data_IF_475666587772
#
_entry.id   IF_475666587772
#
_cell.length_a   1.000
_cell.length_b   1.000
_cell.length_c   1.000
_cell.angle_alpha   90.00
_cell.angle_beta   90.00
_cell.angle_gamma   90.00
#
_symmetry.space_group_name_H-M   'P 1'
#
loop_
_entity.id
_entity.type
_entity.pdbx_description
1 polymer ?
#
# COMPACT_ATOMS: atom_id res chain seq x y z
N UNK A 1 -19.38 7.78 -6.44
CA UNK A 1 -17.92 6.97 -6.97
C UNK A 1 -16.73 7.26 -7.46
N UNK A 2 -16.00 8.00 -7.38
CA UNK A 2 -15.29 8.48 -8.90
C UNK A 2 -14.25 7.01 -8.28
N UNK A 3 -14.13 6.26 -9.42
CA UNK A 3 -13.03 5.06 -9.91
C UNK A 3 -11.93 5.18 -9.17
N UNK A 4 -11.37 4.11 -8.03
CA UNK A 4 -10.23 3.39 -7.54
C UNK A 4 -9.17 3.06 -8.73
N UNK A 5 -9.53 3.42 -10.05
CA UNK A 5 -8.58 2.96 -11.20
C UNK A 5 -7.47 3.59 -11.29
N UNK A 6 -6.81 4.39 -10.72
CA UNK A 6 -5.62 4.88 -10.69
C UNK A 6 -4.35 4.60 -10.32
N UNK A 7 -4.38 3.79 -8.93
CA UNK A 7 -3.35 3.44 -8.14
C UNK A 7 -2.62 2.44 -8.80
N UNK A 8 -3.20 1.12 -9.62
CA UNK A 8 -2.23 0.33 -10.48
C UNK A 8 -1.45 1.01 -11.64
N UNK A 9 -1.65 2.04 -11.54
CA UNK A 9 -1.39 2.31 -13.41
C UNK A 9 0.04 3.35 -12.65
N UNK A 10 0.10 4.44 -11.28
CA UNK A 10 0.84 4.66 -10.98
C UNK A 10 2.13 3.72 -10.51
N UNK A 11 1.77 2.61 -9.77
CA UNK A 11 2.39 1.79 -9.22
C UNK A 11 3.36 1.55 -10.25
N UNK A 12 2.53 0.76 -11.37
CA UNK A 12 3.27 -0.14 -12.50
C UNK A 12 3.99 0.76 -13.06
N UNK A 13 3.85 2.51 -13.36
CA UNK A 13 4.72 3.19 -14.38
C UNK A 13 6.25 3.71 -12.81
N UNK A 14 5.91 3.89 -11.77
CA UNK A 14 7.10 4.13 -10.65
C UNK A 14 7.93 2.47 -10.83
N UNK A 15 6.95 1.15 -10.86
CA UNK A 15 7.96 -0.11 -10.83
C UNK A 15 8.37 -0.15 -12.16
N UNK A 16 8.34 0.59 -13.09
CA UNK A 16 8.82 0.33 -14.48
C UNK A 16 10.08 1.48 -14.12
N UNK A 17 9.49 3.01 -13.48
CA UNK A 17 10.70 3.61 -14.31
C UNK A 17 12.28 3.53 -13.17
N UNK A 18 11.88 3.15 -11.84
CA UNK A 18 13.00 2.21 -10.94
C UNK A 18 13.71 1.39 -11.27
N UNK A 19 13.03 0.20 -12.29
CA UNK A 19 13.68 -1.44 -12.62
C UNK A 19 14.17 -1.10 -13.86
N UNK A 20 14.03 -0.03 -14.70
CA UNK A 20 14.83 0.26 -15.50
C UNK A 20 15.85 0.97 -15.09
N UNK A 21 15.59 2.48 -14.17
CA UNK A 21 17.24 2.48 -13.91
C UNK A 21 18.31 1.76 -13.28
N UNK A 22 17.57 0.97 -12.36
CA UNK A 22 18.60 0.09 -12.30
C UNK A 22 19.64 -0.79 -13.22
N UNK A 23 18.30 -1.33 -14.36
CA UNK A 23 19.42 -2.20 -15.40
C UNK A 23 19.66 -1.08 -16.26
N UNK A 24 19.89 -0.06 -16.72
CA UNK A 24 20.46 1.15 -17.24
C UNK A 24 22.03 1.27 -16.43
N UNK A 25 21.90 1.46 -14.58
CA UNK A 25 22.92 1.22 -13.85
C UNK A 25 23.54 0.27 -13.93
N UNK A 26 23.08 -1.06 -14.27
CA UNK A 26 24.07 -2.12 -14.40
C UNK A 26 24.29 -2.07 -15.75
N UNK A 27 23.87 -2.14 -17.03
CA UNK A 27 24.42 -2.04 -18.14
C UNK A 27 25.13 -0.86 -18.48
N UNK A 28 25.20 0.21 -17.59
CA UNK A 28 26.48 1.12 -18.02
C UNK A 28 27.42 0.85 -16.89
N UNK A 29 27.22 -0.20 -16.19
CA UNK A 29 28.71 -0.76 -15.25
C UNK A 29 29.30 -2.28 -16.44
N UNK A 30 28.73 -2.32 -17.01
CA UNK A 30 28.91 -3.41 -17.83
C UNK A 30 29.72 -3.66 -19.16
N UNK A 31 29.31 -2.01 -19.41
CA UNK A 31 30.14 -1.67 -20.77
C UNK A 31 31.18 -0.83 -20.30
N UNK A 32 31.72 -0.18 -19.15
CA UNK A 32 32.38 0.19 -18.54
C UNK A 32 32.12 1.55 -18.22
N UNK A 33 31.04 1.93 -19.04
CA UNK A 33 31.14 3.62 -18.54
C UNK A 33 30.68 4.26 -17.75
N UNK A 34 30.50 3.23 -16.34
CA UNK A 34 30.46 3.54 -14.98
C UNK A 34 30.73 2.79 -14.69
N UNK A 35 32.11 3.72 -13.12
CA UNK A 35 33.15 2.73 -11.74
C UNK A 35 31.64 2.18 -10.89
N UNK A 36 32.54 0.42 -10.68
CA UNK A 36 31.54 -0.15 -9.39
C UNK A 36 30.81 0.96 -8.66
N UNK A 37 32.10 1.68 -7.92
CA UNK A 37 32.09 2.81 -6.83
C UNK A 37 30.02 3.17 -6.86
N UNK A 38 30.46 3.68 -8.74
CA UNK A 38 29.31 4.63 -8.68
C UNK A 38 28.39 4.35 -9.31
N UNK A 39 28.21 2.79 -9.69
CA UNK A 39 27.37 1.93 -9.80
C UNK A 39 26.13 1.58 -8.09
N UNK A 40 27.12 1.49 -7.06
CA UNK A 40 26.90 1.28 -6.10
C UNK A 40 25.81 2.24 -5.62
N UNK A 41 26.33 3.49 -5.20
CA UNK A 41 26.11 4.76 -5.04
C UNK A 41 24.54 4.99 -5.58
N UNK A 42 24.47 4.88 -6.82
CA UNK A 42 23.44 5.30 -7.49
C UNK A 42 22.62 4.10 -7.47
N UNK A 43 22.97 3.10 -7.19
CA UNK A 43 21.53 1.82 -7.19
C UNK A 43 21.14 1.74 -5.45
N UNK A 44 22.25 1.98 -4.40
CA UNK A 44 21.56 2.69 -2.96
C UNK A 44 20.87 3.82 -2.88
N UNK A 45 21.21 4.96 -3.52
CA UNK A 45 20.13 6.01 -3.70
C UNK A 45 18.81 5.57 -4.35
N UNK A 46 18.68 5.01 -5.81
CA UNK A 46 17.44 4.69 -5.62
C UNK A 46 16.83 3.50 -5.02
N UNK A 47 17.44 2.55 -4.26
CA UNK A 47 16.64 1.83 -2.97
C UNK A 47 15.98 3.06 -2.08
N UNK A 48 16.98 3.72 -1.85
CA UNK A 48 16.45 4.88 -0.39
C UNK A 48 15.31 5.63 -0.84
N UNK A 49 15.30 6.43 -2.26
CA UNK A 49 14.09 6.52 -3.16
C UNK A 49 13.15 6.19 -2.98
N UNK A 50 12.83 4.92 -3.45
CA UNK A 50 12.51 4.05 -3.25
C UNK A 50 11.39 3.52 -2.26
N UNK A 51 12.11 3.42 -1.05
CA UNK A 51 11.48 3.45 0.64
C UNK A 51 11.24 4.66 1.43
N UNK A 52 11.74 5.43 0.65
CA UNK A 52 10.84 6.88 0.99
C UNK A 52 9.29 7.32 0.10
N UNK A 53 9.34 6.63 -1.04
CA UNK A 53 8.23 6.59 -1.73
C UNK A 53 6.86 5.66 -0.85
N UNK A 54 7.32 4.28 -0.87
CA UNK A 54 6.63 3.61 0.30
C UNK A 54 6.14 3.93 1.30
N UNK A 55 7.14 4.92 2.09
CA UNK A 55 6.66 5.43 3.14
C UNK A 55 5.70 6.57 3.09
N UNK A 56 5.88 7.23 2.48
CA UNK A 56 4.46 8.35 1.83
C UNK A 56 3.26 7.27 1.42
N UNK A 57 3.40 6.12 0.60
CA UNK A 57 1.99 5.52 0.38
C UNK A 57 1.01 5.21 1.69
N UNK A 58 2.30 4.40 2.37
CA UNK A 58 1.80 4.05 3.27
C UNK A 58 1.08 5.06 4.48
N UNK A 59 1.71 6.25 4.44
CA UNK A 59 1.20 6.70 5.30
C UNK A 59 0.15 7.77 5.42
N UNK A 60 0.23 7.89 3.13
CA UNK A 60 -1.57 8.12 3.21
C UNK A 60 -2.54 7.34 3.21
N UNK A 61 -2.27 6.04 3.19
CA UNK A 61 -3.46 4.47 3.61
C UNK A 61 -4.00 4.65 5.17
N UNK A 62 -2.44 4.53 5.77
CA UNK A 62 -3.02 4.52 7.54
C UNK A 62 -3.91 5.83 7.92
N UNK A 63 -3.53 7.17 7.08
CA UNK A 63 -4.34 8.10 7.42
C UNK A 63 -5.92 8.30 7.33
N UNK A 64 -6.09 7.63 5.75
CA UNK A 64 -7.37 7.56 4.95
C UNK A 64 -7.98 6.27 5.65
N UNK A 65 -7.10 5.59 6.80
CA UNK A 65 -8.62 4.12 7.15
C UNK A 65 -8.13 4.79 8.60
N UNK A 66 -7.16 5.87 9.38
CA UNK A 66 -7.52 6.48 10.52
C UNK A 66 -8.91 7.25 10.17
N UNK A 67 -8.78 8.03 9.52
CA UNK A 67 -10.10 8.78 9.21
C UNK A 67 -11.71 8.05 8.98
N UNK A 68 -11.58 7.18 8.28
CA UNK A 68 -12.54 6.18 8.08
C UNK A 68 -13.68 5.81 8.91
N UNK A 69 -12.59 5.31 10.19
CA UNK A 69 -13.02 4.80 11.34
C UNK A 69 -13.41 5.79 12.44
N UNK A 70 -12.43 7.06 12.30
CA UNK A 70 -13.13 8.33 13.10
C UNK A 70 -14.56 8.60 12.78
N UNK A 71 -14.86 9.02 11.88
CA UNK A 71 -16.55 9.42 11.13
C UNK A 71 -17.47 8.10 10.87
N UNK A 72 -16.89 6.98 11.08
CA UNK A 72 -17.97 5.29 11.95
C UNK A 72 -18.60 4.93 10.33
N UNK A 73 -17.71 5.45 8.97
CA UNK A 73 -17.29 4.86 7.76
C UNK A 73 -17.29 3.30 7.82
N UNK A 74 -16.41 2.61 8.85
CA UNK A 74 -16.21 1.15 9.03
C UNK A 74 -16.69 1.49 10.17
N UNK A 75 -17.72 0.08 10.48
CA UNK A 75 -17.64 -0.78 12.11
C UNK A 75 -16.08 -0.55 12.95
N UNK A 76 -15.98 0.20 13.61
CA UNK A 76 -15.15 -0.18 14.71
C UNK A 76 -15.46 -1.05 15.84
N UNK A 77 -15.11 -2.54 15.62
CA UNK A 77 -15.22 -3.46 15.92
C UNK A 77 -13.53 -3.68 17.03
N UNK A 78 -13.44 -3.88 17.97
CA UNK A 78 -11.96 -4.62 18.81
C UNK A 78 -10.87 -4.94 17.79
N UNK A 79 -11.26 -5.77 16.72
CA UNK A 79 -10.75 -6.54 16.04
C UNK A 79 -9.84 -5.35 14.64
N UNK A 80 -10.91 -4.72 14.58
CA UNK A 80 -10.71 -3.99 13.01
C UNK A 80 -9.47 -2.37 14.10
N UNK A 81 -10.05 -2.11 15.43
CA UNK A 81 -8.84 -1.50 15.69
C UNK A 81 -7.73 -1.92 16.74
N UNK A 82 -7.59 -3.19 16.69
CA UNK A 82 -6.30 -4.22 17.04
C UNK A 82 -5.63 -4.33 15.84
N UNK A 83 -6.14 -5.09 14.66
CA UNK A 83 -5.18 -4.59 13.37
C UNK A 83 -4.91 -3.32 12.93
N UNK A 84 -5.34 -2.50 12.80
CA UNK A 84 -5.18 -0.88 12.86
C UNK A 84 -3.49 -0.73 13.97
N UNK A 85 -3.77 -1.23 14.96
CA UNK A 85 -2.74 -0.94 15.34
C UNK A 85 -1.61 -1.71 15.03
N UNK A 86 -1.45 -3.00 14.70
CA UNK A 86 -0.26 -3.83 14.04
C UNK A 86 -0.11 -3.12 13.00
N UNK A 87 -1.03 -2.46 11.97
CA UNK A 87 -0.38 -1.72 10.43
C UNK A 87 0.48 -0.75 11.00
N UNK A 88 0.04 -0.07 12.04
CA UNK A 88 0.46 1.50 12.46
C UNK A 88 2.18 0.99 12.92
N UNK A 89 2.24 -0.30 14.23
CA UNK A 89 3.24 -0.96 14.28
C UNK A 89 4.68 -1.29 12.93
N UNK A 90 3.69 -1.78 11.82
CA UNK A 90 4.42 -2.13 10.86
C UNK A 90 5.22 -0.49 9.97
N UNK A 91 4.54 0.48 10.84
CA UNK A 91 4.85 1.39 9.55
C UNK A 91 6.03 2.32 10.51
N UNK A 92 6.11 2.20 12.03
CA UNK A 92 7.23 2.60 12.94
C UNK A 92 8.46 2.31 12.53
N UNK A 93 8.40 0.30 12.33
CA UNK A 93 9.23 -0.43 12.48
C UNK A 93 9.99 -0.23 11.00
N UNK A 94 9.19 0.75 9.80
CA UNK A 94 9.56 0.66 8.72
C UNK A 94 10.00 -0.19 7.45
N UNK A 95 9.07 -1.64 8.06
CA UNK A 95 8.72 -2.58 7.30
C UNK A 95 7.44 -2.58 6.42
N UNK A 96 7.72 -1.18 5.37
CA UNK A 96 6.66 -0.69 4.81
C UNK A 96 5.96 -1.72 3.31
N UNK A 97 6.83 -2.27 2.77
CA UNK A 97 6.47 -3.57 1.95
C UNK A 97 5.66 -4.56 2.87
N UNK A 98 5.77 -5.10 3.88
CA UNK A 98 5.20 -5.98 4.35
C UNK A 98 3.36 -5.14 5.10
N UNK A 99 3.48 -3.72 4.85
CA UNK A 99 2.40 -2.58 5.48
C UNK A 99 1.56 -2.66 4.19
N UNK A 100 2.73 -2.28 3.04
CA UNK A 100 1.85 -2.58 1.59
C UNK A 100 0.85 -3.42 1.39
N UNK A 101 1.59 -4.80 1.56
CA UNK A 101 0.87 -6.21 1.37
C UNK A 101 -0.50 -6.31 2.19
N UNK A 102 -0.26 -5.98 3.27
CA UNK A 102 -1.43 -6.37 4.03
C UNK A 102 -2.61 -4.94 3.76
N UNK A 103 -2.15 -3.88 3.45
CA UNK A 103 -3.10 -2.58 3.08
C UNK A 103 -3.72 -3.49 1.55
N UNK A 104 -2.72 -3.48 1.00
CA UNK A 104 -3.76 -4.10 -0.50
C UNK A 104 -4.33 -5.27 -0.26
N UNK A 105 -4.36 -6.22 0.92
CA UNK A 105 -5.18 -6.92 0.99
C UNK A 105 -6.82 -6.68 2.30
N UNK A 106 -6.44 -5.83 2.43
CA UNK A 106 -7.82 -5.16 3.08
C UNK A 106 -9.04 -5.33 1.94
N UNK A 107 -9.72 -6.10 2.16
CA UNK A 107 -11.07 -6.16 1.82
C UNK A 107 -12.07 -5.57 2.98
N UNK A 108 -12.11 -4.02 3.16
CA UNK A 108 -13.07 -3.65 3.86
C UNK A 108 -14.68 -3.61 3.16
N UNK A 109 -15.46 -4.69 3.49
CA UNK A 109 -16.68 -4.29 3.29
C UNK A 109 -17.14 -2.99 3.90
N UNK A 110 -17.57 -1.68 3.51
CA UNK A 110 -17.95 -0.88 3.77
C UNK A 110 -19.64 -1.04 4.51
N UNK A 111 -19.39 0.01 5.70
CA UNK A 111 -20.82 -0.58 6.88
C UNK A 111 -22.00 -0.33 5.72
N UNK A 112 -22.39 -1.25 4.67
CA UNK A 112 -23.70 -1.15 4.29
C UNK A 112 -25.11 -0.45 5.12
N UNK A 113 -25.56 0.73 4.44
CA UNK A 113 -26.41 1.62 5.09
C UNK A 113 -27.60 0.71 5.83
N UNK A 114 -27.29 0.90 7.39
CA UNK A 114 -28.73 0.01 8.39
C UNK A 114 -29.68 1.18 7.81
N UNK A 115 -30.67 0.88 6.98
CA UNK A 115 -31.91 1.42 6.26
C UNK A 115 -32.08 0.77 5.07
N UNK A 116 -32.92 -0.37 4.82
CA UNK A 116 -33.96 -1.32 4.55
C UNK A 116 -34.23 -2.17 4.85
N UNK A 117 -35.51 -1.44 5.58
CA UNK A 117 -36.52 -2.92 5.39
C UNK A 117 -37.16 -3.54 4.58
N UNK A 118 -37.21 -5.10 4.93
CA UNK A 118 -37.81 -5.92 3.95
C UNK A 118 -37.21 -6.58 3.35
N UNK A 119 -36.27 -8.16 3.57
CA UNK A 119 -36.41 -8.94 3.57
C UNK A 119 -35.68 -10.01 4.19
N UNK A 120 -37.03 -11.17 4.36
CA UNK A 120 -37.26 -12.17 5.28
C UNK A 120 -36.32 -13.35 5.07
N UNK A 121 -35.64 -14.12 6.11
CA UNK A 121 -34.61 -14.89 6.11
C UNK A 121 -34.54 -15.98 5.13
N UNK A 122 -33.22 -16.49 4.84
CA UNK A 122 -33.28 -17.61 4.33
C UNK A 122 -32.21 -18.39 4.64
N UNK A 123 -32.77 -19.29 5.64
CA UNK A 123 -32.89 -20.23 6.46
C UNK A 123 -33.65 -20.90 6.64
N UNK A 124 -33.99 -21.77 5.38
CA UNK A 124 -34.62 -22.72 5.72
C UNK A 124 -33.65 -23.83 4.92
N UNK A 125 -33.53 -25.14 6.39
CA UNK A 125 -32.74 -25.99 6.15
C UNK A 125 -34.20 -27.32 4.92
N UNK A 126 -33.29 -27.27 3.85
CA UNK A 126 -33.25 -29.16 3.02
C UNK A 126 -32.19 -28.93 1.86
#
# INVERSE_FOLDING_TARGET
MKRLMSRDRWCRSRCWFWGRGLALNRWGMEHGWIRFEQALKTQSWIIDQMHQEYKRVCQAQLQALETSLLIGELAATDEHLQYFYDLRALYVEGRYDTLLTQLNRLDLRPVADADTEDALPLFDNL
#
